data_IF_334308392161
#
_entry.id   IF_334308392161
#
_cell.length_a   1.000
_cell.length_b   1.000
_cell.length_c   1.000
_cell.angle_alpha   90.00
_cell.angle_beta   90.00
_cell.angle_gamma   90.00
#
_symmetry.space_group_name_H-M   'P 1'
#
loop_
_entity.id
_entity.type
_entity.pdbx_description
1 polymer ?
#
# COMPACT_ATOMS: atom_id res chain seq x y z
N UNK A 1 4.14 9.01 -7.72
CA UNK A 1 4.38 8.14 -7.47
C UNK A 1 5.35 6.77 -8.13
N UNK A 2 5.32 7.12 -9.33
CA UNK A 2 6.29 6.26 -10.04
C UNK A 2 7.50 6.82 -9.59
N UNK A 3 8.27 8.13 -9.81
CA UNK A 3 9.03 8.78 -9.49
C UNK A 3 10.10 8.39 -8.30
N UNK A 4 9.03 8.26 -7.36
CA UNK A 4 9.79 7.70 -5.51
C UNK A 4 9.77 6.70 -5.72
N UNK A 5 9.28 5.38 -6.39
CA UNK A 5 10.17 3.79 -6.87
C UNK A 5 10.64 3.56 -7.25
N UNK A 6 11.34 4.60 -8.43
CA UNK A 6 12.47 4.43 -9.22
C UNK A 6 13.57 5.16 -9.28
N UNK A 7 13.63 6.09 -8.47
CA UNK A 7 14.75 6.42 -7.68
C UNK A 7 15.57 5.85 -6.25
N UNK A 8 16.58 6.01 -6.35
CA UNK A 8 16.93 5.32 -4.93
C UNK A 8 16.93 6.37 -3.83
N UNK A 9 15.90 5.96 -3.18
CA UNK A 9 15.38 6.92 -2.21
C UNK A 9 15.69 5.68 -0.59
N UNK A 10 16.46 6.36 0.43
CA UNK A 10 16.88 5.65 1.80
C UNK A 10 15.26 5.29 2.85
N UNK A 11 14.17 4.68 1.44
CA UNK A 11 12.96 4.25 2.29
C UNK A 11 13.20 2.77 1.34
N UNK A 12 12.94 1.82 2.86
CA UNK A 12 11.92 0.53 2.50
C UNK A 12 10.55 0.80 2.48
N UNK A 13 10.04 0.71 1.20
CA UNK A 13 8.94 0.13 0.81
C UNK A 13 8.30 -1.48 1.46
N UNK A 14 7.33 -1.12 2.10
CA UNK A 14 6.61 -2.32 2.62
C UNK A 14 4.87 -2.52 1.65
N UNK A 15 4.43 -3.49 1.80
CA UNK A 15 3.26 -4.08 1.16
C UNK A 15 3.08 -5.41 1.47
N UNK A 16 1.22 -5.51 1.59
CA UNK A 16 1.31 -7.17 2.06
C UNK A 16 1.12 -7.70 0.68
N UNK A 17 0.86 -9.32 1.10
CA UNK A 17 1.01 -9.81 -0.52
C UNK A 17 -0.12 -9.89 -1.25
N UNK A 18 -1.47 -8.92 -0.88
CA UNK A 18 -2.39 -9.13 -1.32
C UNK A 18 -2.34 -7.94 -2.13
N UNK A 19 -1.71 -6.87 -2.17
CA UNK A 19 -1.40 -6.21 -3.22
C UNK A 19 -1.17 -6.83 -4.76
N UNK A 20 -0.63 -7.72 -4.96
CA UNK A 20 -0.06 -8.11 -5.66
C UNK A 20 -1.45 -9.21 -6.36
N UNK A 21 -2.60 -9.62 -5.65
CA UNK A 21 -3.90 -9.97 -6.03
C UNK A 21 -5.04 -9.04 -6.75
N UNK A 22 -4.78 -7.49 -5.90
CA UNK A 22 -4.95 -5.99 -6.44
C UNK A 22 -4.28 -5.64 -7.68
N UNK A 23 -3.12 -5.77 -8.08
CA UNK A 23 -2.39 -5.39 -9.09
C UNK A 23 -2.91 -6.20 -9.84
N UNK A 24 -2.89 -7.12 -10.10
CA UNK A 24 -3.48 -8.56 -11.35
C UNK A 24 -5.07 -8.08 -11.50
N UNK A 25 -5.60 -7.88 -10.73
CA UNK A 25 -7.38 -8.05 -10.91
C UNK A 25 -7.42 -6.52 -11.68
N UNK A 26 -6.75 -5.26 -11.55
CA UNK A 26 -6.79 -4.71 -11.95
C UNK A 26 -6.25 -4.02 -12.89
N UNK A 27 -5.33 -5.59 -13.45
CA UNK A 27 -4.06 -4.74 -14.83
C UNK A 27 -5.03 -4.50 -16.39
N UNK A 28 -5.84 -5.59 -16.56
CA UNK A 28 -6.89 -4.80 -17.58
C UNK A 28 -7.31 -3.63 -17.74
N UNK A 29 -7.71 -3.11 -15.90
CA UNK A 29 -8.27 -1.64 -16.50
C UNK A 29 -6.77 -0.56 -16.40
N UNK A 30 -5.08 -1.00 -15.71
CA UNK A 30 -4.76 -0.18 -15.48
C UNK A 30 -4.25 -0.14 -16.90
N UNK A 31 -4.00 -1.17 -18.17
CA UNK A 31 -3.64 -1.33 -19.59
C UNK A 31 -4.64 -0.58 -20.22
N UNK A 32 -6.18 -0.04 -20.25
CA UNK A 32 -6.96 0.48 -21.10
C UNK A 32 -6.87 2.16 -20.50
N UNK A 33 -6.68 2.37 -19.53
CA UNK A 33 -6.01 3.43 -19.11
C UNK A 33 -4.57 3.94 -19.47
N UNK A 34 -3.49 3.44 -19.73
CA UNK A 34 -2.38 3.47 -20.18
C UNK A 34 -2.35 3.35 -21.77
N UNK A 35 -0.85 4.03 -21.95
CA UNK A 35 -0.27 3.92 -23.03
C UNK A 35 0.67 2.67 -23.66
N UNK A 36 0.48 1.72 -22.65
CA UNK A 36 1.42 0.72 -22.70
C UNK A 36 0.91 -0.36 -23.26
N UNK A 37 1.73 -1.21 -24.01
CA UNK A 37 1.69 -2.46 -24.46
C UNK A 37 1.02 -3.46 -23.05
N UNK A 38 1.02 -4.75 -22.77
CA UNK A 38 0.94 -5.21 -22.02
C UNK A 38 2.10 -5.95 -21.42
N UNK A 39 3.14 -6.53 -22.56
CA UNK A 39 4.67 -6.67 -22.20
C UNK A 39 5.04 -5.27 -21.31
N UNK A 40 5.13 -4.15 -22.04
CA UNK A 40 5.79 -2.74 -21.03
C UNK A 40 4.96 -2.71 -19.88
N UNK A 41 4.15 -2.79 -19.63
CA UNK A 41 2.89 -3.24 -18.05
C UNK A 41 3.61 -3.64 -17.12
N UNK A 42 3.44 -5.39 -17.92
CA UNK A 42 4.53 -5.92 -17.01
C UNK A 42 5.45 -6.34 -16.39
N UNK A 43 6.43 -5.65 -17.83
CA UNK A 43 8.25 -5.16 -17.00
C UNK A 43 7.87 -4.23 -15.60
N UNK A 44 7.02 -3.06 -15.88
CA UNK A 44 6.88 -1.92 -15.32
C UNK A 44 6.75 -2.41 -13.87
N UNK A 45 5.02 -3.85 -14.00
CA UNK A 45 4.83 -4.57 -12.51
C UNK A 45 6.11 -5.26 -11.91
N UNK A 46 6.87 -6.01 -12.88
CA UNK A 46 8.29 -6.60 -12.32
C UNK A 46 9.53 -5.77 -11.81
N UNK A 47 9.72 -4.60 -12.23
CA UNK A 47 10.21 -3.33 -11.67
C UNK A 47 10.02 -3.02 -10.39
N UNK A 48 8.72 -2.64 -10.22
CA UNK A 48 7.75 -2.13 -8.92
C UNK A 48 8.18 -3.21 -7.97
N UNK A 49 7.85 -4.54 -8.20
CA UNK A 49 7.37 -5.53 -7.20
C UNK A 49 9.16 -5.98 -6.70
N UNK A 50 9.87 -5.78 -7.37
CA UNK A 50 11.80 -5.75 -6.90
C UNK A 50 11.69 -4.71 -6.14
N UNK A 51 11.53 -3.52 -5.70
CA UNK A 51 11.74 -2.22 -4.91
C UNK A 51 10.56 -2.43 -3.62
N UNK A 52 9.75 -3.10 -3.70
CA UNK A 52 8.91 -3.37 -2.52
C UNK A 52 9.04 -4.69 -1.48
N UNK A 53 9.38 -4.74 -0.60
CA UNK A 53 9.28 -6.04 0.37
C UNK A 53 7.73 -6.40 0.17
N UNK A 54 7.19 -7.81 0.09
CA UNK A 54 6.29 -8.42 0.13
C UNK A 54 6.20 -9.16 1.75
N UNK A 55 5.62 -8.71 2.32
CA UNK A 55 5.20 -9.01 3.54
C UNK A 55 4.19 -9.95 3.43
N UNK A 56 4.20 -11.16 4.47
CA UNK A 56 3.29 -12.38 4.68
C UNK A 56 2.69 -12.11 5.56
N UNK A 57 0.66 -11.58 5.25
CA UNK A 57 -0.01 -11.51 6.15
C UNK A 57 -0.25 -12.44 7.04
N UNK A 58 -0.31 -13.65 7.16
CA UNK A 58 0.00 -14.66 8.00
C UNK A 58 1.04 -14.17 9.29
N UNK A 59 1.80 -13.63 8.98
CA UNK A 59 2.56 -13.00 10.07
C UNK A 59 2.43 -12.37 10.76
N UNK A 60 1.21 -11.38 10.42
CA UNK A 60 0.72 -10.49 11.37
C UNK A 60 -0.05 -10.80 12.65
N UNK A 61 0.16 -10.09 13.67
CA UNK A 61 -0.55 -10.76 15.18
C UNK A 61 -1.81 -10.42 14.91
N UNK A 62 -2.59 -11.24 15.11
CA UNK A 62 -3.93 -11.40 15.38
C UNK A 62 -4.54 -10.04 16.28
N UNK A 63 -3.93 -9.62 17.11
CA UNK A 63 -3.78 -8.38 17.89
C UNK A 63 -3.96 -7.22 17.11
N UNK A 64 -2.90 -7.46 16.00
CA UNK A 64 -2.82 -6.23 14.97
C UNK A 64 -4.01 -6.09 14.14
N UNK A 65 -4.38 -7.07 13.83
CA UNK A 65 -5.32 -7.02 13.01
C UNK A 65 -6.92 -7.04 13.52
N UNK A 66 -7.37 -6.86 14.60
CA UNK A 66 -8.12 -6.50 15.82
C UNK A 66 -8.19 -5.27 15.47
N UNK A 67 -6.95 -4.47 15.88
CA UNK A 67 -6.92 -3.18 16.05
C UNK A 67 -6.95 -2.16 14.70
N UNK A 68 -6.05 -3.31 13.52
CA UNK A 68 -6.65 -2.83 11.99
C UNK A 68 -8.20 -2.47 11.95
N UNK A 69 -9.06 -3.60 12.37
CA UNK A 69 -10.42 -3.81 11.37
C UNK A 69 -11.16 -2.75 12.66
N UNK A 70 -10.98 -2.45 13.84
CA UNK A 70 -11.47 -1.54 14.39
C UNK A 70 -11.31 0.22 13.87
N UNK A 71 -9.85 0.46 13.18
CA UNK A 71 -10.16 1.33 12.78
C UNK A 71 -10.33 1.61 11.06
N UNK A 72 -10.53 0.35 10.26
CA UNK A 72 -11.16 0.89 8.87
C UNK A 72 -12.59 0.32 8.68
N UNK A 73 -12.82 -0.76 9.70
CA UNK A 73 -14.43 -1.18 9.29
C UNK A 73 -15.65 -0.47 9.06
N UNK A 74 -15.30 0.79 9.28
CA UNK A 74 -16.63 1.83 8.70
C UNK A 74 -16.04 2.63 7.70
N UNK A 75 -14.74 2.72 7.01
CA UNK A 75 -14.27 3.65 5.70
C UNK A 75 -14.10 2.69 4.37
N UNK A 76 -13.39 0.98 5.02
CA UNK A 76 -13.29 0.37 3.60
C UNK A 76 -12.73 -1.27 4.18
N UNK A 77 -13.05 -1.78 4.11
CA UNK A 77 -12.65 -2.63 4.80
C UNK A 77 -11.29 -3.50 3.56
N UNK A 78 -11.61 -2.96 2.38
CA UNK A 78 -9.95 -3.79 1.77
C UNK A 78 -9.19 -3.01 1.69
N UNK A 79 -8.54 -1.88 2.55
CA UNK A 79 -7.84 -1.51 3.17
C UNK A 79 -7.36 -2.13 4.17
N UNK A 80 -7.94 -3.14 5.14
CA UNK A 80 -7.41 -3.96 6.36
C UNK A 80 -5.94 -4.42 6.21
N UNK A 81 -5.99 -5.18 4.93
CA UNK A 81 -4.40 -5.83 5.28
C UNK A 81 -2.96 -5.04 5.26
N UNK A 82 -3.46 -3.66 4.65
CA UNK A 82 -2.55 -2.24 4.16
C UNK A 82 -2.43 -1.98 5.50
N UNK A 83 -3.77 -1.52 6.63
CA UNK A 83 -3.30 -1.07 7.90
C UNK A 83 -2.79 -1.78 9.10
N UNK A 84 -2.97 -3.22 8.72
CA UNK A 84 -2.89 -4.16 9.63
C UNK A 84 -1.24 -3.92 9.66
N UNK A 85 -0.56 -4.38 8.35
CA UNK A 85 0.85 -4.10 7.97
C UNK A 85 1.63 -3.03 8.73
N UNK A 86 1.02 -2.09 8.18
CA UNK A 86 1.53 -0.30 8.70
C UNK A 86 2.03 -0.75 10.55
N UNK A 87 0.75 -1.24 10.81
CA UNK A 87 0.47 -1.11 12.40
C UNK A 87 1.83 -2.31 13.11
N UNK A 88 2.05 -3.47 12.04
CA UNK A 88 2.42 -4.62 12.31
C UNK A 88 4.12 -4.17 12.87
N UNK A 89 4.51 -3.31 12.08
CA UNK A 89 6.27 -2.80 11.12
C UNK A 89 6.06 -1.24 11.92
N UNK A 90 5.02 -1.04 12.78
CA UNK A 90 5.78 0.72 13.08
C UNK A 90 5.83 1.30 12.05
N UNK A 91 5.25 1.36 10.95
CA UNK A 91 5.42 2.09 9.76
C UNK A 91 4.48 3.17 9.34
N UNK A 92 5.09 3.88 8.94
CA UNK A 92 4.13 4.94 7.88
C UNK A 92 3.15 4.29 6.63
N UNK A 93 2.03 4.68 6.75
CA UNK A 93 1.27 4.18 5.77
C UNK A 93 1.55 5.46 4.00
N UNK A 94 1.69 4.50 3.34
CA UNK A 94 1.61 5.41 1.91
C UNK A 94 0.59 5.14 1.36
N UNK A 95 -0.67 6.06 1.07
CA UNK A 95 -1.52 5.82 0.40
C UNK A 95 -1.89 7.16 -0.44
N UNK A 96 -2.67 7.38 -1.42
CA UNK A 96 -3.11 8.16 -2.30
C UNK A 96 -4.81 8.25 -2.01
N UNK A 97 -5.35 7.73 -0.95
CA UNK A 97 -7.03 7.83 -1.03
C UNK A 97 -6.89 8.73 0.31
N UNK A 98 -7.95 10.03 -0.12
CA UNK A 98 -8.19 10.71 0.43
C UNK A 98 -9.10 10.28 1.55
N UNK A 99 -10.03 9.57 1.08
CA UNK A 99 -11.18 9.34 1.93
C UNK A 99 -10.96 8.47 2.81
N UNK A 100 -9.69 7.50 2.95
CA UNK A 100 -9.25 6.56 4.00
C UNK A 100 -7.93 7.34 4.66
N UNK A 101 -7.49 8.35 4.31
CA UNK A 101 -6.96 9.46 5.55
C UNK A 101 -7.65 10.15 6.22
N UNK A 102 -8.63 10.74 6.24
CA UNK A 102 -9.74 11.25 6.62
C UNK A 102 -10.48 10.42 7.26
N UNK A 103 -10.74 9.35 7.14
CA UNK A 103 -11.19 8.08 8.05
C UNK A 103 -10.24 8.17 9.35
N UNK A 104 -9.25 7.17 8.62
CA UNK A 104 -8.28 6.88 9.45
C UNK A 104 -7.89 8.03 10.83
N UNK A 105 -7.30 9.19 10.48
CA UNK A 105 -7.18 10.51 11.24
C UNK A 105 -8.20 10.61 12.01
N UNK A 106 -9.59 10.97 11.80
CA UNK A 106 -10.55 10.40 12.83
C UNK A 106 -10.80 9.51 14.03
N UNK A 107 -10.15 8.49 13.49
CA UNK A 107 -10.27 7.34 14.45
C UNK A 107 -8.74 7.22 15.27
N UNK A 108 -8.13 8.32 15.28
CA UNK A 108 -6.82 8.28 15.86
C UNK A 108 -5.33 8.43 15.03
N UNK A 109 -5.20 7.77 14.02
CA UNK A 109 -4.37 7.04 13.50
C UNK A 109 -3.80 8.02 12.36
N UNK A 110 -2.17 8.87 12.99
CA UNK A 110 -1.64 9.57 12.09
C UNK A 110 -0.35 9.20 11.19
N UNK A 111 0.33 8.02 11.53
CA UNK A 111 1.19 7.84 10.66
C UNK A 111 1.19 7.50 9.35
N UNK A 112 0.98 8.60 8.65
CA UNK A 112 1.23 9.07 7.35
C UNK A 112 2.46 9.70 6.66
N UNK A 113 2.90 8.73 5.31
CA UNK A 113 4.06 9.34 4.78
C UNK A 113 3.44 9.84 3.63
N UNK A 114 4.32 11.18 4.01
CA UNK A 114 3.92 12.54 2.67
C UNK A 114 5.06 12.95 2.05
N UNK A 115 5.51 11.88 0.41
CA UNK A 115 6.64 12.38 0.07
C UNK A 115 6.90 13.95 -0.23
N UNK A 116 8.18 14.61 -0.06
CA UNK A 116 8.89 15.77 0.28
C UNK A 116 8.81 16.52 1.55
N UNK A 117 8.20 15.75 2.54
CA UNK A 117 7.98 16.14 4.39
C UNK A 117 9.18 15.53 4.77
N UNK A 118 10.08 17.39 4.82
CA UNK A 118 11.54 16.53 5.37
C UNK A 118 10.83 16.00 6.71
N UNK A 119 11.48 15.08 7.81
CA UNK A 119 11.09 14.65 8.46
C UNK A 119 12.62 15.12 10.12
#
# INVERSE_FOLDING_TARGET
MAELLTFESDYAFFTPRFAIVELFHYKERILSFSQLSEEELLELFHLLLKRVHLYDEDQISLSTWRKAWELVREIDEKDLPFIALALELEALLWTKDEHLVKGLSSQGFQNFFVPGRKT
#
